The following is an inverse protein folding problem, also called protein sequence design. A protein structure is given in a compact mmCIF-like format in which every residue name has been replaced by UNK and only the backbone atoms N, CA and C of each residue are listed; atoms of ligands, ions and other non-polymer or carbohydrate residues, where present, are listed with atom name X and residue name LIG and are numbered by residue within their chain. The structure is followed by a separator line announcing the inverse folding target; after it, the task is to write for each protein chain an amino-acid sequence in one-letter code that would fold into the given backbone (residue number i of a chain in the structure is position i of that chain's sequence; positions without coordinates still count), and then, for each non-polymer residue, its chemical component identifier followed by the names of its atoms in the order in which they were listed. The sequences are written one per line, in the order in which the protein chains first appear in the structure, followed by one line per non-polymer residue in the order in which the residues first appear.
data_IF_760985422566
#
_entry.id   IF_760985422566
#
_cell.length_a   1.000
_cell.length_b   1.000
_cell.length_c   1.000
_cell.angle_alpha   90.00
_cell.angle_beta   90.00
_cell.angle_gamma   90.00
#
_symmetry.space_group_name_H-M   'P 1'
#
loop_
_entity.id
_entity.type
_entity.pdbx_description
1 polymer ?
#
# COMPACT_ATOMS: atom_id res chain seq x y z
N UNK A 1 18.10 6.31 -2.63
CA UNK A 1 16.88 6.22 -1.98
C UNK A 1 16.43 5.06 -3.12
N UNK A 2 15.20 4.42 -2.70
CA UNK A 2 14.88 3.18 -3.23
C UNK A 2 13.29 3.10 -3.11
N UNK A 3 12.29 3.54 -4.46
CA UNK A 3 10.94 3.35 -3.81
C UNK A 3 10.86 1.86 -4.98
N UNK A 4 9.47 1.10 -4.51
CA UNK A 4 8.88 0.16 -4.96
C UNK A 4 6.91 0.22 -5.53
N UNK A 5 7.33 0.39 -6.87
CA UNK A 5 6.03 0.51 -7.51
C UNK A 5 4.57 -0.30 -7.14
N UNK A 6 5.25 -1.65 -7.17
CA UNK A 6 4.31 -2.58 -7.14
C UNK A 6 3.77 -2.67 -5.80
N UNK A 7 3.29 -2.15 -4.59
CA UNK A 7 3.35 -1.70 -3.65
C UNK A 7 1.89 -0.95 -3.61
N UNK A 8 1.91 0.00 -2.63
CA UNK A 8 0.76 1.26 -2.91
C UNK A 8 0.74 2.19 -3.81
N UNK A 9 1.57 1.85 -4.64
CA UNK A 9 1.70 2.83 -5.98
C UNK A 9 0.68 2.07 -7.52
N UNK A 10 0.64 1.01 -7.19
CA UNK A 10 -0.11 0.22 -8.22
C UNK A 10 -0.07 0.12 -9.83
N UNK A 11 1.33 0.24 -10.12
CA UNK A 11 2.31 -0.18 -11.00
C UNK A 11 2.42 -1.78 -11.20
N UNK A 12 2.56 -2.19 -12.28
CA UNK A 12 2.23 -4.08 -12.41
C UNK A 12 3.60 -3.90 -11.59
N UNK A 13 4.80 -4.20 -11.87
CA UNK A 13 6.36 -4.71 -11.44
C UNK A 13 7.05 -3.00 -11.54
N UNK A 14 8.07 -3.35 -10.85
CA UNK A 14 9.16 -2.47 -10.58
C UNK A 14 9.42 -1.70 -9.36
N UNK A 15 10.93 -1.18 -9.28
CA UNK A 15 11.15 -0.34 -8.42
C UNK A 15 12.35 0.69 -9.13
N UNK A 16 12.58 1.65 -8.29
CA UNK A 16 13.67 2.88 -8.37
C UNK A 16 14.55 3.45 -7.54
N UNK A 17 15.80 3.30 -8.21
CA UNK A 17 16.85 3.87 -7.49
C UNK A 17 17.05 5.20 -8.24
N UNK A 18 17.04 5.94 -6.86
CA UNK A 18 18.03 7.84 -7.10
C UNK A 18 18.86 7.52 -6.12
N UNK A 19 19.95 8.38 -6.49
CA UNK A 19 21.17 8.98 -5.85
C UNK A 19 22.19 9.29 -6.35
N UNK A 20 23.57 9.48 -6.17
CA UNK A 20 24.39 10.42 -7.07
C UNK A 20 24.66 9.64 -7.94
N UNK A 21 24.91 11.17 -9.12
CA UNK A 21 25.61 10.02 -10.24
C UNK A 21 26.79 8.97 -10.49
N UNK A 22 27.59 8.97 -9.91
CA UNK A 22 28.14 7.77 -9.38
C UNK A 22 28.32 6.57 -8.73
N UNK A 23 27.37 6.40 -8.00
CA UNK A 23 25.72 5.48 -7.09
C UNK A 23 25.03 4.78 -8.51
N UNK A 24 24.72 5.80 -8.97
CA UNK A 24 23.85 4.91 -10.15
C UNK A 24 24.58 4.50 -11.33
N UNK A 25 25.62 5.25 -11.99
CA UNK A 25 26.68 4.36 -12.98
C UNK A 25 26.99 2.66 -12.39
N UNK A 26 27.37 2.80 -10.73
CA UNK A 26 27.89 1.59 -10.14
C UNK A 26 26.51 0.41 -10.22
N UNK A 27 25.41 0.97 -10.08
CA UNK A 27 24.46 -0.04 -10.18
C UNK A 27 24.08 -0.15 -11.15
N UNK A 28 24.29 0.42 -12.04
CA UNK A 28 24.03 0.29 -13.64
C UNK A 28 24.66 -1.09 -13.86
N UNK A 29 25.94 -1.02 -14.08
CA UNK A 29 26.96 -2.10 -14.27
C UNK A 29 26.08 -3.62 -13.18
N UNK A 30 26.26 -3.31 -11.90
CA UNK A 30 26.03 -4.38 -11.32
C UNK A 30 24.18 -4.66 -11.65
N UNK A 31 23.45 -4.21 -12.14
CA UNK A 31 22.01 -5.07 -13.05
C UNK A 31 22.39 -5.87 -13.37
N UNK A 32 23.27 -5.38 -14.55
CA UNK A 32 23.50 -6.06 -15.74
C UNK A 32 24.33 -7.63 -15.47
N UNK A 33 25.37 -7.40 -14.56
CA UNK A 33 25.88 -8.36 -13.81
C UNK A 33 25.01 -9.66 -12.76
N UNK A 34 24.08 -9.23 -12.40
CA UNK A 34 23.47 -9.80 -11.63
C UNK A 34 22.02 -10.27 -12.71
N UNK A 35 21.34 -9.42 -13.58
CA UNK A 35 20.06 -9.79 -14.15
C UNK A 35 20.53 -9.32 -15.23
N UNK A 36 19.87 -10.48 -16.17
CA UNK A 36 19.99 -9.48 -18.13
C UNK A 36 18.95 -8.00 -17.66
N UNK A 37 19.49 -7.33 -18.62
CA UNK A 37 18.86 -6.04 -18.66
C UNK A 37 17.58 -6.01 -19.74
N UNK A 38 16.24 -5.66 -18.92
CA UNK A 38 15.09 -5.30 -20.38
C UNK A 38 15.32 -4.97 -21.60
N UNK A 39 15.61 -5.41 -22.59
CA UNK A 39 15.26 -4.95 -24.01
C UNK A 39 14.76 -3.50 -24.26
N UNK A 40 13.08 -3.58 -23.59
CA UNK A 40 12.35 -2.90 -24.37
C UNK A 40 11.49 -2.27 -22.45
N UNK A 41 12.64 -1.71 -21.97
CA UNK A 41 11.23 -2.06 -20.62
C UNK A 41 10.19 -0.86 -20.81
N UNK A 42 10.10 0.33 -22.07
CA UNK A 42 9.21 1.58 -21.73
C UNK A 42 8.02 1.06 -21.84
N UNK A 43 6.86 -0.06 -22.27
CA UNK A 43 5.85 -0.33 -21.04
C UNK A 43 5.61 -0.22 -19.79
N UNK A 44 6.84 -0.79 -19.04
CA UNK A 44 6.90 -1.21 -17.43
C UNK A 44 7.12 0.68 -16.94
N UNK A 45 7.64 1.32 -17.73
CA UNK A 45 8.05 2.42 -17.39
C UNK A 45 7.48 3.14 -17.68
N UNK A 46 6.07 3.99 -19.10
CA UNK A 46 4.64 3.93 -18.73
C UNK A 46 4.25 3.96 -17.87
N UNK A 47 3.74 3.05 -17.40
CA UNK A 47 2.97 1.97 -15.93
C UNK A 47 3.58 3.03 -14.59
N UNK A 48 4.33 2.84 -14.57
CA UNK A 48 5.11 3.36 -13.59
C UNK A 48 5.05 4.85 -13.48
N UNK A 49 4.93 5.36 -14.80
CA UNK A 49 4.69 7.42 -14.76
C UNK A 49 3.51 7.05 -14.10
N UNK A 50 2.52 6.28 -15.34
CA UNK A 50 1.18 7.21 -14.41
C UNK A 50 1.02 6.58 -13.01
N UNK A 51 1.46 5.27 -12.82
CA UNK A 51 1.05 4.94 -11.28
C UNK A 51 1.50 6.27 -10.49
N UNK A 52 2.90 7.27 -10.81
CA UNK A 52 3.47 8.35 -9.91
C UNK A 52 2.24 9.43 -10.23
N UNK A 53 1.83 9.70 -11.31
CA UNK A 53 1.45 10.72 -11.46
C UNK A 53 -0.27 10.46 -10.60
N UNK A 54 -0.76 9.83 -11.03
CA UNK A 54 -2.14 8.83 -10.39
C UNK A 54 -2.10 8.85 -9.03
N UNK A 55 -1.10 8.60 -8.20
CA UNK A 55 -1.40 8.13 -6.88
C UNK A 55 -0.57 8.95 -5.88
N UNK A 56 0.74 9.69 -6.20
CA UNK A 56 0.73 11.03 -5.33
C UNK A 56 0.28 12.48 -6.24
N UNK A 57 -0.57 12.25 -7.29
CA UNK A 57 -1.03 13.21 -7.94
C UNK A 57 -0.24 14.28 -8.64
N UNK A 58 -0.78 15.71 -8.95
CA UNK A 58 -0.29 16.72 -9.75
C UNK A 58 0.65 17.78 -9.48
N UNK A 59 1.47 18.50 -9.33
CA UNK A 59 2.67 19.29 -9.16
C UNK A 59 3.60 19.12 -7.51
N UNK A 60 4.42 19.85 -6.90
CA UNK A 60 5.13 19.45 -6.31
C UNK A 60 5.04 19.25 -4.53
N UNK A 61 3.13 19.64 -4.50
CA UNK A 61 2.89 19.30 -3.34
C UNK A 61 1.97 18.31 -3.37
N UNK A 62 2.05 17.40 -5.32
CA UNK A 62 1.00 16.20 -4.73
C UNK A 62 -0.42 16.25 -4.87
N UNK A 63 -1.10 17.33 -5.90
CA UNK A 63 -2.55 17.86 -5.69
C UNK A 63 -2.93 16.66 -5.99
N UNK A 64 -4.23 15.89 -5.82
CA UNK A 64 -5.30 15.08 -5.43
C UNK A 64 -4.19 13.96 -5.20
N UNK A 65 -3.78 13.81 -4.71
CA UNK A 65 -2.97 12.78 -3.93
C UNK A 65 -3.99 11.36 -3.51
N UNK A 66 -4.44 10.19 -3.87
CA UNK A 66 -5.13 9.20 -3.59
C UNK A 66 -4.36 8.71 -2.33
N UNK A 67 -3.43 8.35 -1.85
CA UNK A 67 -2.90 7.47 -1.02
C UNK A 67 -2.77 8.24 0.26
N UNK A 68 -3.33 9.59 0.61
CA UNK A 68 -4.33 10.18 1.86
C UNK A 68 -5.36 9.33 2.61
N UNK A 69 -6.28 8.90 1.73
CA UNK A 69 -7.68 7.85 1.65
C UNK A 69 -6.60 6.54 2.59
N UNK A 70 -5.90 6.01 2.30
CA UNK A 70 -5.32 4.56 2.40
C UNK A 70 -5.56 4.91 4.24
N UNK A 71 -4.19 5.56 4.71
CA UNK A 71 -4.19 6.38 6.28
C UNK A 71 -5.75 6.05 7.28
N UNK A 72 -6.46 7.29 6.28
CA UNK A 72 -8.02 7.18 7.23
C UNK A 72 -8.72 5.61 7.04
N UNK A 73 -8.43 4.95 5.84
CA UNK A 73 -9.28 3.72 5.99
C UNK A 73 -8.59 2.73 7.12
N UNK A 74 -7.34 2.70 6.65
CA UNK A 74 -6.57 1.88 8.04
C UNK A 74 -7.16 2.46 9.71
N UNK A 75 -7.13 3.79 9.95
CA UNK A 75 -7.59 4.13 10.82
C UNK A 75 -9.18 3.54 11.61
N UNK A 76 -9.70 3.58 10.38
CA UNK A 76 -11.72 3.14 10.29
C UNK A 76 -11.17 1.64 11.08
N UNK A 77 -10.36 1.05 10.08
CA UNK A 77 -10.37 -0.22 10.71
C UNK A 77 -9.79 -0.50 12.04
N UNK A 78 -9.22 -0.19 12.17
CA UNK A 78 -8.95 0.05 13.59
C UNK A 78 -9.54 0.44 15.12
N UNK A 79 -10.43 1.41 14.34
CA UNK A 79 -11.74 1.91 15.24
C UNK A 79 -12.82 0.97 15.04
N UNK A 80 -12.95 0.11 13.84
CA UNK A 80 -13.69 -0.77 13.96
C UNK A 80 -13.59 -2.01 14.67
N UNK A 81 -12.09 -2.60 14.71
CA UNK A 81 -11.66 -3.78 15.67
C UNK A 81 -11.87 -3.37 16.79
N UNK A 82 -11.70 -1.98 17.71
CA UNK A 82 -11.51 -1.85 18.70
C UNK A 82 -13.17 -1.59 19.35
N UNK A 83 -13.69 -1.25 18.32
CA UNK A 83 -15.61 -1.33 18.98
C UNK A 83 -16.03 -2.99 19.20
N UNK A 84 -15.46 -3.96 18.42
CA UNK A 84 -15.41 -5.22 18.31
C UNK A 84 -14.94 -6.16 19.84
N UNK A 85 -13.84 -5.38 20.61
CA UNK A 85 -12.89 -5.68 22.04
C UNK A 85 -12.18 -6.19 21.42
N UNK A 86 -10.99 -5.91 19.96
CA UNK A 86 -10.20 -6.39 19.71
C UNK A 86 -8.88 -5.23 19.79
N UNK A 87 -7.72 -5.58 20.12
CA UNK A 87 -6.60 -4.80 19.95
C UNK A 87 -5.96 -4.40 18.91
N UNK A 88 -5.28 -3.85 18.54
CA UNK A 88 -3.97 -3.62 17.59
C UNK A 88 -3.31 -3.02 18.07
N UNK A 89 -1.65 -3.67 17.66
CA UNK A 89 -0.41 -4.19 18.00
C UNK A 89 0.58 -2.93 17.79
N UNK A 90 0.27 -2.14 16.99
CA UNK A 90 0.55 -1.00 16.92
C UNK A 90 0.07 0.32 16.48
N UNK A 91 0.59 1.39 16.47
CA UNK A 91 -0.49 2.33 15.80
C UNK A 91 -0.39 2.86 14.08
N UNK A 92 -1.59 3.20 14.01
CA UNK A 92 -1.68 2.94 12.56
C UNK A 92 -1.62 4.36 12.08
N UNK A 93 -0.48 4.96 11.55
CA UNK A 93 -0.12 6.07 10.77
C UNK A 93 0.05 5.99 9.52
N UNK A 94 -0.10 4.61 8.75
CA UNK A 94 0.45 5.05 7.29
C UNK A 94 -0.82 3.40 6.90
N UNK A 95 -0.78 2.74 5.49
CA UNK A 95 -1.43 1.94 5.31
C UNK A 95 -1.67 0.76 5.69
N UNK A 96 -1.14 0.30 6.74
CA UNK A 96 -1.18 -1.02 7.71
C UNK A 96 -1.59 -0.72 9.25
N UNK A 97 -2.77 -1.99 9.49
CA UNK A 97 -3.06 -2.73 10.69
C UNK A 97 -2.47 -3.53 11.07
N UNK A 98 -2.05 -3.68 12.45
CA UNK A 98 -1.77 -4.94 12.27
C UNK A 98 -2.36 -5.17 13.87
N UNK A 99 -3.46 -6.42 13.25
CA UNK A 99 -4.23 -7.15 14.52
C UNK A 99 -3.70 -8.29 15.30
N UNK A 100 -3.89 -7.70 16.59
CA UNK A 100 -3.76 -8.70 17.67
C UNK A 100 -4.79 -10.00 17.95
N UNK A 101 -4.40 -11.01 17.72
CA UNK A 101 -5.16 -12.05 17.84
C UNK A 101 -4.84 -13.32 19.05
N UNK A 102 -4.88 -12.97 20.06
CA UNK A 102 -5.17 -13.74 21.33
C UNK A 102 -5.82 -14.82 20.97
N UNK A 103 -5.27 -15.91 21.68
CA UNK A 103 -6.20 -17.66 21.02
C UNK A 103 -7.31 -17.75 21.78
N UNK A 104 -7.80 -17.27 22.38
CA UNK A 104 -9.02 -16.99 23.46
C UNK A 104 -10.32 -16.59 22.17
N UNK A 105 -10.27 -15.43 21.37
CA UNK A 105 -10.93 -15.02 20.41
C UNK A 105 -11.28 -15.90 19.13
N UNK A 106 -10.44 -17.26 19.29
CA UNK A 106 -10.54 -17.75 17.61
C UNK A 106 -11.58 -18.37 17.18
N UNK A 107 -12.90 -18.78 17.90
CA UNK A 107 -13.94 -19.70 16.86
C UNK A 107 -15.26 -19.46 17.00
N UNK A 108 -15.86 -18.47 17.90
CA UNK A 108 -17.34 -18.60 17.83
C UNK A 108 -17.39 -17.09 18.07
N UNK A 109 -16.57 -16.07 18.46
CA UNK A 109 -17.01 -14.51 17.60
C UNK A 109 -16.70 -14.00 16.45
N UNK A 110 -16.07 -14.06 16.10
CA UNK A 110 -15.46 -14.21 14.34
C UNK A 110 -16.70 -14.79 13.71
N UNK A 111 -16.99 -15.62 13.46
CA UNK A 111 -18.38 -16.36 12.61
C UNK A 111 -19.58 -15.35 13.24
N UNK A 112 -20.04 -14.68 14.47
CA UNK A 112 -20.76 -13.88 14.29
C UNK A 112 -20.80 -12.70 14.36
N UNK A 113 -19.71 -12.31 14.00
CA UNK A 113 -19.35 -10.57 13.74
C UNK A 113 -19.43 -10.20 12.31
N UNK A 114 -19.15 -11.36 11.30
CA UNK A 114 -19.28 -11.34 10.13
C UNK A 114 -20.48 -11.43 9.38
N UNK A 115 -21.73 -12.05 10.29
CA UNK A 115 -22.87 -11.43 10.12
C UNK A 115 -23.86 -10.24 10.63
N UNK A 116 -23.05 -9.69 11.69
CA UNK A 116 -23.30 -8.14 11.99
C UNK A 116 -22.53 -7.04 10.79
N UNK A 117 -21.41 -7.71 10.73
CA UNK A 117 -20.71 -6.66 9.57
C UNK A 117 -21.47 -6.44 8.21
N UNK A 118 -21.76 -7.90 8.24
CA UNK A 118 -22.42 -7.91 6.67
C UNK A 118 -23.47 -7.11 6.36
N UNK A 119 -24.25 -6.91 7.53
CA UNK A 119 -25.86 -5.72 7.44
C UNK A 119 -24.84 -4.30 7.81
N UNK A 120 -23.95 -4.10 8.04
CA UNK A 120 -23.61 -2.54 8.30
C UNK A 120 -23.09 -1.61 6.92
N UNK A 121 -22.07 -3.16 6.76
CA UNK A 121 -21.08 -2.38 5.40
C UNK A 121 -22.54 -2.46 3.95
N UNK A 122 -23.89 -3.00 3.62
CA UNK A 122 -24.47 -2.77 3.48
C UNK A 122 -25.41 -1.27 2.54
N UNK A 123 -25.38 -0.52 3.73
CA UNK A 123 -25.66 0.49 3.83
C UNK A 123 -24.68 1.77 3.60
N UNK A 124 -23.34 1.34 3.36
CA UNK A 124 -22.27 2.22 2.80
C UNK A 124 -21.62 2.37 1.35
N UNK A 125 -22.90 1.40 1.22
CA UNK A 125 -22.11 1.16 -0.48
C UNK A 125 -23.51 1.52 -1.31
N UNK A 126 -24.03 2.69 -0.86
CA UNK A 126 -24.64 3.47 -1.62
C UNK A 126 -24.11 5.09 -2.00
N UNK A 127 -22.85 4.93 -2.18
CA UNK A 127 -22.33 6.17 -3.21
C UNK A 127 -21.60 5.62 -4.13
#
# INVERSE_FOLDING_TARGET
MTLYYSNGSRAPLGSFLAGRTAFIELARWMRQAIVDTLRQPGDLVAAARSAVDVNFGAGSNGKGNVLKRTPAIAQRIEAFRQSLGGSVAHLVDTNMVWIDHRPQESCNRFANTERRGKKKWREVDKW
#
